data_IF_589354581033
#
_entry.id   IF_589354581033
#
_cell.length_a   1.000
_cell.length_b   1.000
_cell.length_c   1.000
_cell.angle_alpha   90.00
_cell.angle_beta   90.00
_cell.angle_gamma   90.00
#
_symmetry.space_group_name_H-M   'P 1'
#
loop_
_entity.id
_entity.type
_entity.pdbx_description
1 polymer ?
#
# COMPACT_ATOMS: atom_id res chain seq x y z
N UNK A 1 -5.34 -17.22 -88.03
CA UNK A 1 -6.53 -17.06 -87.21
C UNK A 1 -6.43 -18.50 -86.40
N UNK A 2 -7.35 -18.29 -84.91
CA UNK A 2 -7.24 -19.13 -83.77
C UNK A 2 -6.24 -18.96 -82.91
N UNK A 3 -6.52 -18.24 -81.48
CA UNK A 3 -7.62 -17.98 -80.61
C UNK A 3 -6.57 -17.79 -79.09
N UNK A 4 -5.98 -16.79 -78.42
CA UNK A 4 -5.21 -16.76 -77.27
C UNK A 4 -6.85 -17.07 -75.81
N UNK A 5 -6.62 -17.94 -74.99
CA UNK A 5 -7.81 -17.82 -73.84
C UNK A 5 -6.90 -17.07 -73.02
N UNK A 6 -8.13 -16.20 -72.47
CA UNK A 6 -8.08 -15.41 -70.97
C UNK A 6 -8.50 -16.50 -69.82
N UNK A 7 -7.62 -16.27 -69.22
CA UNK A 7 -8.70 -16.94 -67.77
C UNK A 7 -9.19 -15.97 -66.99
N UNK A 8 -10.57 -15.95 -66.45
CA UNK A 8 -11.03 -14.71 -66.00
C UNK A 8 -10.56 -15.23 -64.07
N UNK A 9 -9.79 -14.50 -63.47
CA UNK A 9 -9.76 -14.95 -62.13
C UNK A 9 -10.48 -14.18 -61.20
N UNK A 10 -11.45 -14.89 -60.75
CA UNK A 10 -12.52 -14.20 -59.71
C UNK A 10 -11.59 -14.14 -58.59
N UNK A 11 -11.48 -12.61 -57.73
CA UNK A 11 -11.46 -11.99 -56.83
C UNK A 11 -12.65 -12.78 -55.60
N UNK A 12 -12.43 -12.76 -54.88
CA UNK A 12 -13.74 -13.10 -53.49
C UNK A 12 -13.42 -12.44 -52.79
N UNK A 13 -14.07 -11.16 -52.71
CA UNK A 13 -13.96 -10.21 -51.46
C UNK A 13 -14.14 -10.65 -50.59
N UNK A 14 -13.51 -10.83 -49.32
CA UNK A 14 -13.66 -11.38 -47.99
C UNK A 14 -14.39 -10.36 -47.11
N UNK A 15 -15.49 -9.72 -47.31
CA UNK A 15 -15.70 -9.01 -45.91
C UNK A 15 -15.62 -9.32 -44.64
N UNK A 16 -14.48 -8.65 -44.00
CA UNK A 16 -14.41 -8.89 -42.46
C UNK A 16 -15.29 -7.59 -41.87
N UNK A 17 -16.15 -8.58 -41.29
CA UNK A 17 -17.36 -7.64 -40.35
C UNK A 17 -16.04 -7.87 -38.82
N UNK A 18 -16.10 -6.50 -38.60
CA UNK A 18 -15.38 -6.29 -37.15
C UNK A 18 -16.59 -6.44 -36.40
N UNK A 19 -16.98 -7.26 -35.28
CA UNK A 19 -17.86 -6.86 -34.70
C UNK A 19 -17.27 -6.52 -33.38
N UNK A 20 -17.24 -5.00 -33.21
CA UNK A 20 -17.37 -4.34 -32.03
C UNK A 20 -18.28 -4.81 -31.01
N UNK A 21 -17.47 -5.74 -30.42
CA UNK A 21 -18.30 -6.15 -28.67
C UNK A 21 -17.89 -4.44 -27.74
N UNK A 22 -18.81 -4.11 -27.62
CA UNK A 22 -18.49 -3.05 -26.87
C UNK A 22 -19.44 -3.59 -25.71
N UNK A 23 -18.09 -3.97 -24.53
CA UNK A 23 -18.45 -4.76 -23.39
C UNK A 23 -19.22 -4.04 -22.89
N UNK A 24 -19.99 -3.66 -22.51
CA UNK A 24 -20.57 -3.15 -21.66
C UNK A 24 -20.81 -3.55 -19.90
N UNK A 25 -19.60 -3.12 -19.01
CA UNK A 25 -18.88 -3.97 -18.11
C UNK A 25 -19.77 -3.11 -17.16
N UNK A 26 -20.59 -4.62 -16.37
CA UNK A 26 -22.08 -4.10 -15.59
C UNK A 26 -21.38 -3.51 -14.27
N UNK A 27 -21.61 -2.34 -14.00
CA UNK A 27 -20.81 -1.72 -12.38
C UNK A 27 -21.22 -2.47 -11.52
N UNK A 28 -20.24 -2.74 -10.21
CA UNK A 28 -19.87 -2.82 -9.75
C UNK A 28 -21.18 -3.25 -8.42
N UNK A 29 -21.49 -3.64 -7.35
CA UNK A 29 -22.82 -3.19 -7.03
C UNK A 29 -21.99 -2.38 -5.78
N UNK A 30 -22.75 -1.17 -5.32
CA UNK A 30 -22.77 -0.54 -4.23
C UNK A 30 -22.46 -1.15 -3.19
N UNK A 31 -21.42 -1.00 -2.28
CA UNK A 31 -21.64 -1.38 -0.49
C UNK A 31 -22.53 -0.59 0.08
N UNK A 32 -22.78 -1.04 1.29
CA UNK A 32 -23.34 -0.34 2.76
C UNK A 32 -22.28 0.76 3.11
N UNK A 33 -22.67 1.72 3.41
CA UNK A 33 -21.80 2.97 3.79
C UNK A 33 -21.30 2.13 5.57
N UNK A 34 -20.06 3.02 5.36
CA UNK A 34 -19.50 2.62 6.56
C UNK A 34 -19.01 3.72 7.53
N UNK A 35 -18.83 3.56 8.85
CA UNK A 35 -17.94 4.86 9.18
C UNK A 35 -17.02 5.29 9.07
N UNK A 36 -15.77 4.53 8.50
CA UNK A 36 -14.56 4.78 8.00
C UNK A 36 -14.69 5.40 6.71
N UNK A 37 -13.90 6.47 6.80
CA UNK A 37 -12.89 7.19 5.29
C UNK A 37 -11.67 6.89 5.11
N UNK A 38 -11.60 6.63 4.17
CA UNK A 38 -10.48 6.29 3.68
C UNK A 38 -9.94 7.63 2.44
N UNK A 39 -8.26 7.88 2.89
CA UNK A 39 -7.22 8.99 1.78
C UNK A 39 -7.06 8.25 1.31
N UNK A 40 -6.28 8.40 -0.11
CA UNK A 40 -5.85 7.46 -0.85
C UNK A 40 -4.46 8.27 -2.15
N UNK A 41 -3.78 7.82 -2.25
CA UNK A 41 -2.62 8.48 -3.30
C UNK A 41 -3.09 7.93 -4.64
N UNK A 42 -3.14 8.13 -5.82
CA UNK A 42 -2.41 7.56 -6.91
C UNK A 42 -1.89 7.87 -8.07
N UNK A 43 -1.61 6.37 -8.47
CA UNK A 43 -0.27 6.39 -9.39
C UNK A 43 0.02 7.62 -10.32
N UNK A 44 -0.91 9.07 -10.35
CA UNK A 44 -0.79 9.95 -11.42
C UNK A 44 -0.90 10.99 -10.60
N UNK A 45 -1.04 10.84 -8.98
CA UNK A 45 -0.12 11.61 -7.70
C UNK A 45 -1.28 12.64 -7.68
N UNK A 46 -2.59 11.81 -7.43
CA UNK A 46 -3.58 12.86 -6.70
C UNK A 46 -4.12 12.37 -5.76
N UNK A 47 -4.90 12.95 -4.75
CA UNK A 47 -5.64 12.52 -3.61
C UNK A 47 -6.92 12.12 -3.83
N UNK A 48 -7.34 11.27 -2.91
CA UNK A 48 -8.64 10.75 -3.35
C UNK A 48 -9.52 10.61 -2.18
N UNK A 49 -10.59 10.98 -2.01
CA UNK A 49 -11.50 10.56 -0.31
C UNK A 49 -12.67 9.71 -0.64
N UNK A 50 -13.02 8.60 0.08
CA UNK A 50 -14.24 7.89 -0.24
C UNK A 50 -14.50 7.11 0.89
N UNK A 51 -16.09 6.99 1.18
CA UNK A 51 -16.05 5.73 2.06
C UNK A 51 -15.82 4.20 2.54
N UNK A 52 -14.91 3.79 2.88
CA UNK A 52 -14.38 2.57 2.79
C UNK A 52 -15.59 1.54 2.38
N UNK A 53 -16.59 1.22 2.87
CA UNK A 53 -17.91 0.88 2.30
C UNK A 53 -18.17 1.08 0.51
N UNK A 54 -17.51 2.08 0.33
CA UNK A 54 -17.93 2.39 -0.98
C UNK A 54 -17.14 2.94 -2.29
N UNK A 55 -16.00 1.94 -2.21
CA UNK A 55 -14.91 2.53 -2.60
C UNK A 55 -15.05 3.06 -3.98
N UNK A 56 -15.74 2.18 -4.53
CA UNK A 56 -16.08 2.60 -5.93
C UNK A 56 -16.74 5.09 -6.46
N UNK A 57 -17.30 5.11 -5.27
CA UNK A 57 -18.21 6.64 -5.27
C UNK A 57 -17.13 7.66 -4.27
N UNK A 58 -16.26 8.47 -4.96
CA UNK A 58 -15.19 9.33 -4.97
C UNK A 58 -16.03 10.35 -4.50
N UNK A 59 -15.36 10.74 -3.36
CA UNK A 59 -16.06 11.73 -2.65
C UNK A 59 -15.24 13.35 -2.75
N UNK A 60 -14.11 12.77 -3.08
CA UNK A 60 -12.92 14.48 -3.65
C UNK A 60 -12.34 14.09 -4.03
N UNK A 61 -11.60 14.43 -5.48
CA UNK A 61 -10.26 14.46 -5.94
C UNK A 61 -9.14 15.50 -6.20
N UNK A 62 -8.05 15.63 -5.34
CA UNK A 62 -7.26 17.01 -4.88
C UNK A 62 -6.05 16.58 -5.96
N UNK A 63 -5.46 17.47 -6.53
CA UNK A 63 -4.52 17.87 -7.13
C UNK A 63 -3.43 18.06 -6.23
N UNK A 64 -2.12 17.05 -5.83
CA UNK A 64 -0.87 17.05 -4.69
C UNK A 64 -0.46 18.50 -5.56
N UNK A 65 0.22 19.56 -4.52
CA UNK A 65 1.02 20.55 -4.64
C UNK A 65 1.81 20.42 -3.59
N UNK A 66 2.94 21.17 -3.85
CA UNK A 66 4.18 21.81 -2.89
C UNK A 66 5.28 20.48 -2.85
N UNK A 67 5.22 19.52 -3.73
CA UNK A 67 6.25 18.60 -3.74
C UNK A 67 7.32 19.14 -4.29
N UNK A 68 8.41 18.42 -4.34
CA UNK A 68 10.03 18.80 -5.15
C UNK A 68 9.85 18.07 -6.82
N UNK A 69 10.19 18.98 -7.90
CA UNK A 69 10.41 18.40 -9.02
C UNK A 69 10.80 17.21 -9.24
N UNK A 70 9.75 17.05 -9.78
CA UNK A 70 10.06 15.00 -10.59
C UNK A 70 9.28 14.17 -9.53
N UNK A 71 9.37 14.36 -8.22
CA UNK A 71 8.87 13.78 -7.13
C UNK A 71 7.20 13.13 -7.00
N UNK A 72 7.04 11.80 -7.05
CA UNK A 72 5.63 11.31 -6.76
C UNK A 72 5.93 10.67 -5.21
N UNK A 73 4.34 10.08 -4.51
CA UNK A 73 4.04 9.94 -3.17
C UNK A 73 4.29 8.13 -3.64
N UNK A 74 4.74 7.99 -2.60
CA UNK A 74 4.83 6.54 -2.59
C UNK A 74 3.92 5.79 -1.21
N UNK A 75 3.54 6.57 -0.19
CA UNK A 75 2.88 6.06 0.84
C UNK A 75 2.63 7.04 1.87
N UNK A 76 0.98 6.99 2.57
CA UNK A 76 0.52 7.98 2.90
C UNK A 76 -0.25 7.24 4.80
N UNK A 77 0.10 8.34 5.74
CA UNK A 77 -0.62 7.38 7.03
C UNK A 77 -0.74 8.61 7.66
N UNK A 78 -1.76 8.19 8.52
CA UNK A 78 -2.40 9.33 9.59
C UNK A 78 -1.16 9.33 11.14
N UNK A 79 -0.66 10.23 11.61
CA UNK A 79 -0.26 10.45 12.83
C UNK A 79 -1.47 11.07 13.71
N UNK A 80 -2.11 10.10 14.27
CA UNK A 80 -3.27 9.92 14.76
C UNK A 80 -3.33 11.15 16.01
N UNK A 81 -2.69 10.97 16.51
CA UNK A 81 -2.00 11.89 18.27
C UNK A 81 -2.31 13.60 18.10
N UNK A 82 -2.17 13.75 16.34
CA UNK A 82 -2.32 14.63 16.04
C UNK A 82 -2.75 15.37 14.45
N UNK A 83 -3.42 14.08 14.33
CA UNK A 83 -4.40 14.47 12.98
C UNK A 83 -3.54 15.41 11.80
N UNK A 84 -2.78 14.68 11.59
CA UNK A 84 -2.12 14.99 10.35
C UNK A 84 -1.80 13.88 9.65
N UNK A 85 -2.13 14.24 8.35
CA UNK A 85 -1.74 13.18 7.05
C UNK A 85 -0.09 13.61 6.88
N UNK A 86 0.22 12.23 6.53
CA UNK A 86 1.94 12.16 6.21
C UNK A 86 2.20 11.21 4.82
N UNK A 87 3.05 11.98 4.05
CA UNK A 87 3.76 11.49 2.99
C UNK A 87 5.12 10.73 3.01
N UNK A 88 5.19 9.76 2.16
CA UNK A 88 6.72 9.32 1.70
C UNK A 88 6.82 9.82 0.49
N UNK A 89 7.90 10.67 0.71
CA UNK A 89 8.44 11.12 -1.24
C UNK A 89 9.35 10.46 -1.81
N UNK A 90 9.61 10.29 -2.80
CA UNK A 90 9.87 9.65 -3.44
C UNK A 90 11.80 9.70 -3.70
N UNK A 91 12.19 10.74 -3.31
CA UNK A 91 13.02 11.18 -3.48
C UNK A 91 14.25 10.84 -1.82
N UNK A 92 13.43 10.33 -1.04
CA UNK A 92 13.69 9.83 -0.12
C UNK A 92 13.22 11.29 1.70
N UNK A 93 12.04 11.66 1.38
CA UNK A 93 11.55 12.79 2.46
C UNK A 93 10.29 12.72 2.49
N UNK A 94 10.16 13.89 3.96
CA UNK A 94 8.29 13.31 4.62
C UNK A 94 8.20 14.42 4.26
N UNK A 95 6.63 14.86 3.86
CA UNK A 95 5.32 15.63 3.99
C UNK A 95 4.45 15.32 4.96
N UNK A 96 4.13 16.73 5.61
CA UNK A 96 2.48 16.91 5.53
C UNK A 96 1.41 16.80 4.79
N UNK A 97 0.80 16.26 4.17
CA UNK A 97 -0.57 16.90 3.44
C UNK A 97 -1.71 17.64 3.90
N UNK A 98 -2.47 18.29 3.48
CA UNK A 98 -3.54 18.68 3.96
C UNK A 98 -4.17 18.14 3.07
N UNK A 99 -5.49 17.55 3.38
CA UNK A 99 -6.50 16.37 2.62
C UNK A 99 -7.21 17.03 1.80
N UNK A 100 -7.84 18.25 2.52
CA UNK A 100 -8.79 19.92 1.73
C UNK A 100 -8.46 19.78 0.82
N UNK A 101 -7.10 20.37 0.68
CA UNK A 101 -6.39 20.95 -0.17
C UNK A 101 -5.87 20.47 -1.21
N UNK A 102 -4.79 19.53 -0.53
CA UNK A 102 -4.05 18.61 -1.33
C UNK A 102 -2.72 19.58 -1.57
N UNK A 103 -2.80 20.56 -0.40
CA UNK A 103 -1.09 21.00 -0.61
C UNK A 103 -0.08 20.31 0.74
N UNK A 104 1.20 20.11 0.19
CA UNK A 104 1.80 19.39 0.62
C UNK A 104 3.35 20.57 1.10
N UNK A 105 3.46 20.04 2.48
CA UNK A 105 4.44 20.44 3.33
C UNK A 105 5.48 19.88 3.66
N UNK A 106 7.17 20.36 3.12
CA UNK A 106 8.39 19.64 3.58
C UNK A 106 8.34 19.04 5.26
N UNK A 107 8.58 18.25 5.95
CA UNK A 107 9.25 17.90 6.84
C UNK A 107 10.61 17.64 6.92
N UNK A 108 11.27 18.47 7.86
CA UNK A 108 12.69 18.16 7.96
C UNK A 108 13.75 18.56 6.76
N UNK A 109 14.55 17.53 6.90
CA UNK A 109 15.47 17.03 5.81
C UNK A 109 15.53 15.77 5.01
N UNK A 110 15.80 15.76 3.64
CA UNK A 110 15.75 14.52 3.07
C UNK A 110 16.70 13.71 3.91
N UNK A 111 16.57 12.22 4.17
CA UNK A 111 16.76 11.05 4.37
C UNK A 111 18.04 11.03 4.04
N UNK A 112 18.77 10.56 5.24
CA UNK A 112 20.60 10.14 4.98
C UNK A 112 20.56 8.55 4.84
N UNK A 113 19.68 7.41 4.66
CA UNK A 113 19.90 6.80 4.41
C UNK A 113 18.91 6.28 3.09
N UNK A 114 18.92 6.29 1.99
CA UNK A 114 18.57 6.34 0.34
C UNK A 114 17.37 4.75 0.96
N UNK A 115 16.23 5.20 -0.52
CA UNK A 115 15.23 4.48 -0.20
C UNK A 115 15.68 2.90 -1.26
N UNK A 116 15.29 2.20 -0.42
CA UNK A 116 15.68 1.21 -1.92
C UNK A 116 14.33 0.46 -2.32
N UNK A 117 14.00 -0.18 -3.52
CA UNK A 117 13.07 -0.73 -3.68
C UNK A 117 12.39 -0.18 -4.54
N UNK A 118 10.89 -0.29 -5.09
CA UNK A 118 9.76 0.09 -5.66
C UNK A 118 8.58 0.33 -5.14
N UNK A 119 8.17 -1.04 -3.85
CA UNK A 119 6.94 -0.97 -3.42
C UNK A 119 7.48 -0.16 -1.95
N UNK A 120 6.44 0.11 -1.01
CA UNK A 120 6.76 0.51 0.30
C UNK A 120 5.82 0.39 1.15
N UNK A 121 5.91 -0.09 2.40
CA UNK A 121 4.88 -0.02 3.23
C UNK A 121 5.45 1.36 4.44
N UNK A 122 4.50 2.17 4.73
CA UNK A 122 4.38 3.31 5.41
C UNK A 122 3.87 3.41 6.43
N UNK A 123 3.99 3.88 7.70
CA UNK A 123 2.90 3.87 8.75
C UNK A 123 3.15 4.05 9.68
N UNK A 124 2.23 4.84 10.88
CA UNK A 124 2.49 4.88 12.03
C UNK A 124 2.77 4.35 13.23
N UNK A 125 3.89 4.07 13.85
CA UNK A 125 3.54 3.20 15.22
C UNK A 125 2.82 4.24 16.22
N UNK A 126 1.48 4.46 16.83
CA UNK A 126 1.18 5.13 17.67
C UNK A 126 1.28 4.64 18.96
N UNK A 127 2.31 3.90 19.78
CA UNK A 127 2.91 3.59 21.20
C UNK A 127 4.18 4.50 21.10
N UNK A 128 5.08 4.24 20.09
CA UNK A 128 6.37 4.83 20.12
C UNK A 128 6.49 6.54 19.27
N UNK A 129 5.55 6.52 18.44
CA UNK A 129 5.27 7.93 17.73
C UNK A 129 6.45 8.04 16.73
N UNK A 130 6.94 6.98 15.90
CA UNK A 130 7.62 6.77 14.89
C UNK A 130 7.27 5.86 13.37
N UNK A 131 7.52 6.51 12.36
CA UNK A 131 6.87 5.98 10.96
C UNK A 131 7.92 4.68 10.76
N UNK A 132 7.19 3.55 10.64
CA UNK A 132 7.86 2.55 9.82
C UNK A 132 7.89 2.65 8.53
N UNK A 133 8.93 2.21 8.04
CA UNK A 133 8.99 2.43 6.30
C UNK A 133 10.17 1.52 6.02
N UNK A 134 9.15 0.40 5.30
CA UNK A 134 9.45 -1.08 4.80
C UNK A 134 9.56 -1.33 3.17
N UNK A 135 10.33 -2.01 2.80
CA UNK A 135 10.05 -2.00 1.43
C UNK A 135 10.36 -3.35 0.34
N UNK A 136 10.09 -3.68 -0.51
CA UNK A 136 10.00 -4.64 -1.21
C UNK A 136 11.79 -5.95 -1.49
N UNK A 137 12.37 -5.16 -0.75
CA UNK A 137 13.77 -5.47 -1.33
C UNK A 137 14.23 -6.42 0.25
N UNK A 138 13.28 -5.84 1.32
CA UNK A 138 13.38 -6.14 2.86
C UNK A 138 13.84 -5.47 3.11
N UNK A 139 14.26 -3.96 2.81
CA UNK A 139 14.53 -2.58 3.69
C UNK A 139 13.65 -2.05 4.58
N UNK A 140 14.04 -2.22 6.23
CA UNK A 140 13.26 -1.54 7.13
C UNK A 140 13.90 -0.20 8.20
N UNK A 141 13.35 1.00 8.03
CA UNK A 141 13.63 1.90 8.31
C UNK A 141 12.41 2.42 10.05
N UNK A 142 12.97 3.20 10.18
CA UNK A 142 11.96 3.79 11.41
C UNK A 142 12.09 6.14 11.14
N UNK A 143 11.59 6.29 11.13
CA UNK A 143 11.53 7.80 10.84
C UNK A 143 11.44 8.33 12.22
N UNK A 144 11.55 9.55 12.18
CA UNK A 144 11.07 10.51 13.47
C UNK A 144 10.40 11.81 12.82
N UNK A 145 8.88 11.71 12.97
CA UNK A 145 7.91 12.48 12.26
C UNK A 145 8.39 14.06 12.38
N UNK A 146 9.22 14.27 13.40
CA UNK A 146 8.96 15.36 13.12
C UNK A 146 10.15 16.91 12.55
N UNK A 147 11.21 15.38 12.03
CA UNK A 147 12.25 15.62 11.66
C UNK A 147 13.22 15.09 10.59
N UNK A 148 11.63 14.26 10.45
CA UNK A 148 12.59 13.34 9.16
C UNK A 148 13.83 12.57 8.95
N UNK A 149 14.41 12.45 10.12
CA UNK A 149 15.27 12.12 10.44
C UNK A 149 15.42 10.43 10.27
N UNK A 150 16.26 9.39 9.89
CA UNK A 150 16.23 7.87 9.81
C UNK A 150 16.63 7.60 11.31
N UNK A 151 15.90 6.76 12.00
CA UNK A 151 16.19 6.74 13.75
C UNK A 151 17.56 5.32 13.10
N UNK A 152 18.23 5.59 13.96
CA UNK A 152 19.59 4.28 13.83
C UNK A 152 18.99 3.12 14.43
N UNK A 153 19.13 2.24 13.85
CA UNK A 153 19.00 0.99 13.75
C UNK A 153 19.93 -0.16 15.57
N UNK A 154 21.13 0.91 15.08
CA UNK A 154 22.44 -0.06 16.11
C UNK A 154 23.32 1.35 16.86
N UNK A 155 23.01 2.18 17.41
CA UNK A 155 23.96 2.86 18.18
C UNK A 155 25.51 2.41 18.27
N UNK A 156 25.70 1.23 18.55
CA UNK A 156 27.37 0.90 18.74
C UNK A 156 28.32 0.87 17.36
N UNK A 157 27.23 1.19 16.40
CA UNK A 157 28.21 1.41 15.09
C UNK A 157 28.44 2.58 14.71
N UNK A 158 29.37 3.26 13.92
CA UNK A 158 29.31 4.58 13.47
C UNK A 158 28.13 4.82 12.10
N UNK A 159 28.00 6.08 12.13
CA UNK A 159 26.28 6.52 11.42
C UNK A 159 25.19 5.79 11.69
N UNK A 160 24.37 6.51 10.81
CA UNK A 160 22.96 5.81 10.75
C UNK A 160 22.66 4.29 10.31
N UNK A 161 22.67 3.62 10.77
CA UNK A 161 22.18 2.15 10.73
C UNK A 161 20.68 1.89 10.23
N UNK A 162 20.19 0.94 9.12
CA UNK A 162 18.81 0.70 9.24
C UNK A 162 18.83 -0.13 10.15
N UNK A 163 17.33 -0.54 10.36
CA UNK A 163 16.96 -1.78 11.15
C UNK A 163 17.09 -3.16 10.35
N UNK A 164 17.10 -4.20 11.14
CA UNK A 164 17.53 -5.75 11.07
C UNK A 164 16.29 -5.71 9.57
N UNK A 165 17.07 -6.83 8.08
CA UNK A 165 16.34 -6.93 7.09
C UNK A 165 15.38 -7.70 7.19
N UNK A 166 14.29 -8.02 6.92
CA UNK A 166 12.90 -8.25 6.96
C UNK A 166 13.50 -9.80 6.31
N UNK A 167 12.93 -10.98 7.01
CA UNK A 167 13.34 -11.93 6.65
C UNK A 167 12.50 -13.31 7.88
N UNK A 168 11.85 -14.12 6.51
CA UNK A 168 10.99 -14.86 7.74
C UNK A 168 11.42 -15.65 8.61
N UNK A 169 11.01 -15.48 10.25
CA UNK A 169 11.54 -16.28 11.10
C UNK A 169 12.19 -17.65 11.49
N UNK A 170 13.31 -18.29 11.93
CA UNK A 170 13.40 -19.35 11.72
C UNK A 170 12.10 -20.49 12.34
N UNK A 171 11.82 -21.43 11.82
CA UNK A 171 10.70 -22.11 12.05
C UNK A 171 9.26 -21.95 11.55
N UNK A 172 9.38 -20.43 10.73
CA UNK A 172 7.88 -20.24 9.99
C UNK A 172 8.09 -20.60 8.74
N UNK A 173 6.54 -20.92 8.70
CA UNK A 173 5.95 -21.52 6.80
C UNK A 173 6.63 -21.16 6.09
N UNK A 174 7.14 -19.97 6.08
CA UNK A 174 7.93 -19.66 4.81
C UNK A 174 9.18 -19.16 5.14
N UNK A 175 9.66 -19.96 6.09
CA UNK A 175 11.67 -19.97 6.48
C UNK A 175 12.46 -19.74 5.87
N UNK A 176 13.32 -19.35 4.99
CA UNK A 176 14.18 -19.14 4.04
C UNK A 176 13.61 -18.55 2.36
N UNK A 177 12.53 -18.48 2.75
CA UNK A 177 11.94 -17.84 1.67
C UNK A 177 12.34 -16.29 1.74
N UNK A 178 12.87 -15.25 0.53
CA UNK A 178 13.08 -13.79 0.87
C UNK A 178 11.24 -13.41 0.43
N UNK A 179 11.35 -12.44 1.29
CA UNK A 179 9.86 -11.95 1.31
C UNK A 179 9.88 -10.50 0.26
N UNK A 180 8.78 -10.08 -0.28
CA UNK A 180 8.20 -9.10 -0.64
C UNK A 180 7.53 -8.14 -0.37
N UNK A 181 7.76 -7.70 0.86
CA UNK A 181 6.87 -6.56 1.75
C UNK A 181 6.82 -5.63 1.27
N UNK A 182 4.96 -5.47 0.70
CA UNK A 182 4.88 -4.05 -0.04
C UNK A 182 3.56 -2.98 0.77
N UNK A 183 3.33 -3.65 2.32
CA UNK A 183 2.44 -2.90 2.64
C UNK A 183 2.53 -2.99 4.63
N UNK A 184 2.54 -2.18 5.15
CA UNK A 184 2.47 -2.15 6.75
C UNK A 184 1.40 -1.18 7.33
N UNK A 185 1.02 -2.27 8.15
CA UNK A 185 0.07 -1.10 9.13
C UNK A 185 0.08 -1.47 11.04
N UNK A 186 0.30 -0.76 11.40
CA UNK A 186 0.05 -0.81 13.49
C UNK A 186 -1.25 -0.85 13.68
N UNK A 187 -1.24 -2.05 14.56
CA UNK A 187 -2.77 -1.77 15.14
C UNK A 187 -2.56 -0.64 16.48
N UNK A 188 -4.02 -0.19 16.85
CA UNK A 188 -4.29 0.57 17.75
C UNK A 188 -4.57 -0.39 19.26
N UNK A 189 -4.07 -0.68 20.06
CA UNK A 189 -4.34 -0.94 21.55
C UNK A 189 -5.36 -0.10 22.24
N UNK A 190 -6.45 -0.60 22.70
CA UNK A 190 -7.35 0.37 23.20
C UNK A 190 -7.19 -0.13 24.93
N UNK A 191 -6.60 -0.92 25.04
CA UNK A 191 -6.53 -1.01 26.50
C UNK A 191 -5.25 -0.96 26.98
N UNK A 192 -3.84 -0.57 26.40
CA UNK A 192 -2.72 -0.54 26.51
C UNK A 192 -1.93 0.29 25.45
N UNK A 193 -2.17 1.75 25.36
CA UNK A 193 -1.66 2.46 24.63
C UNK A 193 0.15 2.29 24.17
N UNK A 194 0.64 1.76 24.96
CA UNK A 194 2.16 1.44 25.07
C UNK A 194 2.43 -0.13 24.31
N UNK A 195 1.37 -0.56 23.91
CA UNK A 195 1.63 -2.18 22.96
C UNK A 195 0.67 -1.58 21.58
N UNK A 196 1.55 -2.54 20.52
CA UNK A 196 0.73 -2.15 18.93
C UNK A 196 1.60 -3.55 18.41
N UNK A 197 0.70 -3.94 17.84
CA UNK A 197 1.53 -5.24 16.32
C UNK A 197 1.89 -4.43 14.95
N UNK A 198 2.56 -4.71 14.37
CA UNK A 198 2.92 -4.11 13.20
C UNK A 198 2.47 -5.54 12.21
N UNK A 199 1.29 -5.15 11.21
CA UNK A 199 1.50 -6.05 10.14
C UNK A 199 1.74 -5.37 9.16
N UNK A 200 1.94 -6.34 8.38
CA UNK A 200 2.51 -6.70 7.10
C UNK A 200 2.26 -7.08 5.78
N UNK A 201 2.20 -6.96 4.38
CA UNK A 201 1.33 -7.70 3.25
C UNK A 201 2.82 -7.90 2.42
N UNK A 202 2.81 -9.31 2.68
CA UNK A 202 4.05 -9.97 1.50
C UNK A 202 3.53 -10.62 0.12
N UNK A 203 3.67 -9.93 -0.67
CA UNK A 203 3.29 -10.22 -2.29
C UNK A 203 3.97 -11.62 -3.06
N UNK A 204 5.40 -11.75 -1.94
CA UNK A 204 6.13 -12.88 -2.87
C UNK A 204 4.74 -14.59 -2.09
N UNK A 205 4.32 -14.59 -0.79
CA UNK A 205 3.79 -15.64 -0.73
C UNK A 205 2.10 -15.24 -0.30
N UNK A 206 1.36 -14.04 -1.15
CA UNK A 206 -0.01 -13.63 -0.67
C UNK A 206 -0.04 -13.87 0.59
N UNK A 207 0.23 -13.50 1.29
CA UNK A 207 0.14 -13.75 2.50
C UNK A 207 0.10 -12.00 3.82
N UNK A 208 -0.54 -12.11 4.92
CA UNK A 208 -0.56 -11.19 6.08
C UNK A 208 0.62 -11.70 6.69
N UNK A 209 1.29 -11.04 7.63
CA UNK A 209 2.18 -11.20 8.37
C UNK A 209 2.13 -10.27 9.66
N UNK A 210 2.80 -10.81 10.74
CA UNK A 210 3.32 -9.98 11.81
C UNK A 210 4.70 -9.24 11.03
N UNK A 211 4.80 -8.25 11.64
CA UNK A 211 6.73 -8.03 11.72
C UNK A 211 7.14 -8.06 13.40
N UNK A 212 7.90 -8.90 13.65
CA UNK A 212 7.69 -9.32 15.39
C UNK A 212 6.75 -9.86 16.07
N UNK A 213 6.63 -9.88 17.05
CA UNK A 213 5.30 -10.66 17.59
C UNK A 213 4.27 -9.85 18.22
N UNK A 214 3.05 -10.12 18.17
CA UNK A 214 1.94 -9.89 18.88
C UNK A 214 1.78 -9.38 20.20
N UNK A 215 1.20 -8.51 20.50
CA UNK A 215 1.12 -7.73 21.54
C UNK A 215 0.65 -9.11 22.70
N UNK A 216 1.28 -9.13 23.44
CA UNK A 216 0.72 -10.29 24.75
C UNK A 216 1.45 -11.10 24.49
N UNK A 217 2.66 -11.71 23.41
CA UNK A 217 3.46 -12.63 23.45
C UNK A 217 4.88 -12.40 23.81
N UNK A 218 4.70 -13.32 24.74
CA UNK A 218 6.74 -13.70 24.99
C UNK A 218 7.44 -15.11 24.89
N UNK A 219 8.07 -14.71 24.55
CA UNK A 219 8.89 -13.92 24.49
C UNK A 219 8.93 -12.79 23.22
N UNK A 220 8.80 -11.46 23.78
CA UNK A 220 8.42 -10.40 22.56
C UNK A 220 9.28 -10.39 21.50
N UNK A 221 9.42 -10.07 20.31
CA UNK A 221 10.22 -10.09 19.27
C UNK A 221 9.96 -8.58 18.56
N UNK A 222 10.65 -7.91 18.32
CA UNK A 222 10.89 -6.60 18.14
C UNK A 222 10.48 -6.77 16.71
N UNK A 223 9.65 -5.47 16.18
CA UNK A 223 9.65 -5.36 14.68
C UNK A 223 11.18 -4.85 14.04
N UNK A 224 11.73 -3.98 15.17
CA UNK A 224 12.91 -3.20 14.82
C UNK A 224 13.81 -5.15 14.39
N UNK A 225 13.84 -5.68 14.95
CA UNK A 225 14.96 -7.43 13.99
C UNK A 225 14.43 -7.41 12.82
N UNK A 226 13.26 -7.26 12.02
CA UNK A 226 12.77 -7.52 10.75
C UNK A 226 12.57 -9.34 10.15
N UNK A 227 12.33 -9.70 11.89
CA UNK A 227 11.68 -10.88 11.69
C UNK A 227 10.27 -10.80 11.46
N UNK A 228 9.54 -11.93 10.41
CA UNK A 228 8.73 -11.76 9.39
C UNK A 228 7.91 -12.99 10.15
N UNK A 229 6.59 -12.93 10.98
CA UNK A 229 5.49 -14.48 11.09
C UNK A 229 4.37 -14.55 10.50
N UNK A 230 3.93 -15.72 9.51
CA UNK A 230 2.98 -15.69 8.35
C UNK A 230 1.65 -15.92 9.64
N UNK A 231 0.69 -15.17 8.75
CA UNK A 231 -0.81 -15.27 10.03
C UNK A 231 -1.68 -16.37 8.89
N UNK A 232 -1.54 -16.14 7.74
CA UNK A 232 -2.26 -16.86 6.75
C UNK A 232 -2.59 -16.04 5.06
N UNK A 233 -2.78 -16.58 4.18
CA UNK A 233 -2.99 -16.13 2.91
C UNK A 233 -4.21 -15.29 2.74
N UNK A 234 -4.01 -14.07 2.04
CA UNK A 234 -5.71 -13.21 1.67
C UNK A 234 -6.25 -13.85 0.73
N UNK A 235 -5.84 -15.10 -0.05
CA UNK A 235 -6.72 -15.08 -0.91
C UNK A 235 -7.09 -14.88 -2.12
N UNK A 236 -6.03 -13.64 -2.42
CA UNK A 236 -6.11 -12.92 -3.57
C UNK A 236 -4.62 -12.55 -4.06
N UNK A 237 -4.55 -12.66 -4.80
CA UNK A 237 -2.99 -12.10 -5.77
C UNK A 237 -2.80 -10.98 -6.14
N UNK A 238 -1.29 -10.42 -5.29
CA UNK A 238 -1.28 -8.85 -5.80
C UNK A 238 0.56 -8.59 -5.80
N UNK A 239 0.52 -7.61 -6.67
CA UNK A 239 1.84 -7.27 -6.72
C UNK A 239 2.44 -6.16 -6.41
N UNK A 240 1.58 -5.40 -5.53
CA UNK A 240 1.83 -4.04 -4.79
C UNK A 240 0.35 -3.81 -4.20
N UNK A 241 0.37 -3.62 -2.70
CA UNK A 241 -0.46 -2.83 -2.24
C UNK A 241 -0.56 -1.96 -0.83
N UNK A 242 -1.42 -1.36 -1.01
CA UNK A 242 -1.29 -0.18 -0.45
C UNK A 242 -2.18 -0.68 1.16
N UNK A 243 -2.46 -0.62 2.79
CA UNK A 243 -2.13 -1.40 3.69
C UNK A 243 -2.93 -0.25 5.22
N UNK A 244 -3.64 -0.53 5.44
CA UNK A 244 -3.50 0.78 7.05
C UNK A 244 -4.92 -0.26 7.83
N UNK A 245 -4.53 0.17 9.01
CA UNK A 245 -5.76 -0.04 9.98
C UNK A 245 -6.49 0.92 10.95
N UNK A 246 -7.53 0.73 10.71
CA UNK A 246 -8.16 1.85 11.40
C UNK A 246 -8.20 1.88 12.66
N UNK A 247 -7.73 3.36 13.51
CA UNK A 247 -7.52 3.24 14.80
C UNK A 247 -8.20 3.16 16.26
N UNK A 248 -9.88 3.28 15.65
CA UNK A 248 -10.68 3.46 16.51
C UNK A 248 -11.71 2.09 16.29
N UNK A 249 -11.67 1.53 15.18
CA UNK A 249 -12.73 0.41 14.71
C UNK A 249 -11.48 -1.38 14.50
N UNK A 250 -10.03 -1.09 14.77
CA UNK A 250 -9.42 -1.89 14.50
C UNK A 250 -9.88 -3.04 13.35
N UNK A 251 -10.73 -2.17 11.70
CA UNK A 251 -10.70 -2.75 11.13
C UNK A 251 -9.67 -2.69 9.64
N UNK A 252 -9.23 -3.72 9.42
CA UNK A 252 -8.06 -3.61 8.38
C UNK A 252 -8.32 -3.20 7.13
N UNK A 253 -7.79 -2.25 6.05
CA UNK A 253 -8.09 -2.57 4.71
C UNK A 253 -7.02 -2.27 4.21
N UNK A 254 -7.16 -2.62 2.78
CA UNK A 254 -5.68 -2.93 1.62
C UNK A 254 -6.33 -2.50 0.56
N UNK A 255 -5.70 -1.55 -0.34
CA UNK A 255 -5.83 -1.79 -1.79
C UNK A 255 -4.91 -2.51 -2.18
N UNK A 256 -5.43 -3.26 -3.25
CA UNK A 256 -4.62 -4.38 -3.38
C UNK A 256 -4.41 -3.93 -5.22
N UNK A 257 -3.15 -4.23 -6.02
CA UNK A 257 -2.61 -3.38 -7.17
C UNK A 257 -1.99 -5.21 -7.99
N UNK A 258 -3.06 -5.78 -8.97
CA UNK A 258 -2.55 -6.42 -9.63
C UNK A 258 -2.19 -6.52 -11.16
N UNK A 259 -1.37 -7.40 -11.61
CA UNK A 259 -0.93 -7.23 -12.84
C UNK A 259 -2.18 -7.40 -14.08
N UNK A 260 -1.67 -6.45 -14.95
CA UNK A 260 -2.42 -6.15 -16.05
C UNK A 260 -4.11 -5.83 -15.05
N UNK A 261 -4.14 -4.84 -14.34
CA UNK A 261 -5.47 -4.43 -13.93
C UNK A 261 -5.00 -2.89 -13.87
N UNK A 262 -5.75 -2.18 -14.61
CA UNK A 262 -5.56 -0.78 -14.21
C UNK A 262 -6.06 0.08 -12.91
N UNK A 263 -6.81 -0.36 -11.78
CA UNK A 263 -7.26 0.50 -10.80
C UNK A 263 -7.29 -1.06 -9.43
N UNK A 264 -7.56 -0.35 -8.14
CA UNK A 264 -6.91 -1.27 -6.83
C UNK A 264 -8.03 -1.43 -6.86
N UNK A 265 -7.97 -3.45 -6.07
CA UNK A 265 -8.92 -3.50 -5.37
C UNK A 265 -9.28 -3.08 -3.86
N UNK A 266 -10.25 -2.72 -2.99
CA UNK A 266 -10.35 -2.44 -2.01
C UNK A 266 -10.86 -3.89 -0.77
N UNK A 267 -10.47 -3.97 -0.39
CA UNK A 267 -10.27 -5.10 0.83
C UNK A 267 -10.53 -4.95 2.22
N UNK A 268 -11.16 -5.65 3.20
CA UNK A 268 -11.12 -6.02 4.11
C UNK A 268 -10.37 -7.26 4.48
N UNK A 269 -9.21 -7.04 5.44
CA UNK A 269 -8.16 -8.45 5.85
C UNK A 269 -8.51 -8.72 7.46
N UNK A 270 -9.23 -10.02 7.61
CA UNK A 270 -9.43 -10.35 8.76
C UNK A 270 -7.63 -10.53 9.78
N UNK A 271 -7.50 -9.71 10.76
CA UNK A 271 -5.94 -10.06 11.28
C UNK A 271 -5.84 -10.92 11.94
N UNK A 272 -6.65 -11.98 12.17
CA UNK A 272 -6.24 -13.27 13.12
C UNK A 272 -6.41 -14.18 11.53
N UNK A 273 -6.57 -14.30 10.63
CA UNK A 273 -6.52 -15.38 9.46
C UNK A 273 -6.16 -14.82 8.51
N UNK A 274 -5.54 -13.58 8.11
CA UNK A 274 -5.45 -13.17 7.19
C UNK A 274 -5.89 -12.88 5.63
N UNK A 275 -7.24 -13.68 6.02
CA UNK A 275 -8.28 -13.63 4.90
C UNK A 275 -8.32 -12.40 4.56
N UNK A 276 -8.56 -12.25 2.85
CA UNK A 276 -9.67 -10.97 2.20
C UNK A 276 -10.60 -10.94 2.07
N UNK A 277 -11.40 -9.82 2.44
CA UNK A 277 -12.50 -10.25 1.27
C UNK A 277 -12.92 -8.73 0.88
N UNK A 278 -13.45 -8.78 -0.41
CA UNK A 278 -13.50 -7.64 -1.41
C UNK A 278 -14.82 -6.88 -1.37
N UNK A 279 -14.29 -5.55 -0.95
CA UNK A 279 -15.71 -4.69 -1.16
C UNK A 279 -15.91 -3.84 -2.49
N UNK A 280 -14.90 -4.09 -3.22
CA UNK A 280 -14.78 -3.64 -4.41
C UNK A 280 -14.03 -2.76 -5.04
N UNK A 281 -14.11 -2.00 -6.15
CA UNK A 281 -13.05 -1.36 -6.72
C UNK A 281 -13.01 -0.46 -6.74
N UNK A 282 -11.40 0.88 -6.59
CA UNK A 282 -11.30 2.04 -5.77
C UNK A 282 -11.79 2.86 -7.42
N UNK A 283 -12.55 3.90 -6.76
CA UNK A 283 -13.12 4.60 -8.20
C UNK A 283 -11.78 5.63 -8.73
N UNK A 284 -11.99 6.51 -9.55
CA UNK A 284 -10.32 7.19 -9.99
C UNK A 284 -10.02 6.90 -10.93
N UNK A 285 -9.99 5.34 -11.49
CA UNK A 285 -10.03 4.58 -12.82
C UNK A 285 -8.26 4.07 -12.86
N UNK A 286 -8.30 4.40 -11.94
CA UNK A 286 -6.35 4.31 -11.89
C UNK A 286 -5.58 3.31 -10.21
N UNK A 287 -4.61 2.80 -10.55
CA UNK A 287 -4.05 2.52 -9.22
C UNK A 287 -3.70 3.60 -8.01
N UNK A 288 -3.75 2.67 -6.53
CA UNK A 288 -2.76 3.45 -6.19
C UNK A 288 -1.91 3.11 -5.29
N UNK A 289 -0.84 4.47 -4.48
CA UNK A 289 0.18 3.84 -4.00
C UNK A 289 0.39 4.03 -2.60
N UNK A 290 -0.46 4.55 -1.79
CA UNK A 290 -0.91 4.82 -0.22
C UNK A 290 -2.32 4.72 -0.62
N UNK A 291 -2.73 4.70 0.97
CA UNK A 291 -3.84 4.99 1.87
C UNK A 291 -3.86 5.18 3.24
N UNK A 292 -4.76 5.93 3.81
CA UNK A 292 -4.87 5.81 5.01
C UNK A 292 -6.40 6.39 5.27
N UNK A 293 -6.76 5.68 6.49
CA UNK A 293 -7.81 5.90 7.43
C UNK A 293 -7.97 7.45 8.25
N UNK A 294 -9.39 7.88 8.01
CA UNK A 294 -9.48 9.10 9.02
C UNK A 294 -9.34 8.19 10.62
N UNK A 295 -9.13 9.12 10.95
CA UNK A 295 -9.41 8.87 12.45
C UNK A 295 -10.22 9.60 12.94
#
# INVERSE_FOLDING_TARGET
MNTFSFKRASLAALTLASLAACSTMTPEPEGAVRDEKAVAVTASNKLLKFNAGRPGRILATLNITGLQAGETLLGIDYRVSKEQLYALGSTGRLYVLDDETGAASIVGSPFSVKLEGAQFGFDFNPAVDRIRVVSNTGQNLRLHPDTGAVVDGNATLDGVQTDGKLAYAAGDSNAGKSPIVVGAAYSYNKADPKITTNFALDAATGALVTQGSREGVAPAVSPNTGQLMTIGALGAAFSSAAFDIQALSDVAFAALNSDGTTGSRWVTIDLKTGAAKSLGTIGGGERVVGIALEP
#
